data_IF_490867834707
#
_entry.id   IF_490867834707
#
_cell.length_a   1.000
_cell.length_b   1.000
_cell.length_c   1.000
_cell.angle_alpha   90.00
_cell.angle_beta   90.00
_cell.angle_gamma   90.00
#
_symmetry.space_group_name_H-M   'P 1'
#
loop_
_entity.id
_entity.type
_entity.pdbx_description
1 polymer ?
#
# COMPACT_ATOMS: atom_id res chain seq x y z
N UNK A 1 -0.40 13.91 22.01
CA UNK A 1 -0.42 13.19 20.99
C UNK A 1 1.16 13.02 20.68
N UNK A 2 1.46 11.67 20.87
CA UNK A 2 3.14 11.52 20.54
C UNK A 2 2.91 11.57 18.60
N UNK A 3 4.18 12.62 18.61
CA UNK A 3 4.15 12.75 16.93
C UNK A 3 4.63 11.31 16.42
N UNK A 4 4.37 11.57 15.35
CA UNK A 4 4.49 9.97 13.82
C UNK A 4 5.74 10.31 13.93
N UNK A 5 6.05 8.92 13.89
CA UNK A 5 7.49 8.28 13.84
C UNK A 5 7.75 7.90 12.15
N UNK A 6 8.65 8.96 11.63
CA UNK A 6 8.64 9.31 10.48
C UNK A 6 10.22 8.50 10.06
N UNK A 7 10.35 7.63 9.39
CA UNK A 7 11.34 6.30 9.33
C UNK A 7 11.94 6.75 7.64
N UNK A 8 13.36 6.92 7.37
CA UNK A 8 13.62 7.14 6.11
C UNK A 8 13.85 5.31 5.40
N UNK A 9 13.02 4.65 4.83
CA UNK A 9 13.48 3.30 4.39
C UNK A 9 14.07 3.54 2.75
N UNK A 10 14.78 2.71 2.65
CA UNK A 10 15.88 2.28 1.41
C UNK A 10 15.42 1.59 0.61
N UNK A 11 15.62 1.79 -0.42
CA UNK A 11 15.28 0.45 -1.46
C UNK A 11 15.87 0.60 -2.61
N UNK A 12 16.99 0.17 -2.94
CA UNK A 12 17.91 0.35 -4.51
C UNK A 12 18.30 1.82 -4.24
N UNK A 13 18.54 2.75 -5.01
CA UNK A 13 18.81 4.34 -4.66
C UNK A 13 17.39 5.24 -4.49
N UNK A 14 16.65 4.03 -3.58
CA UNK A 14 15.20 5.12 -3.50
C UNK A 14 15.16 5.22 -2.25
N UNK A 15 15.03 6.45 -1.67
CA UNK A 15 14.83 6.77 -0.29
C UNK A 15 13.11 6.99 -0.23
N UNK A 16 12.56 6.46 0.90
CA UNK A 16 10.79 6.55 1.11
C UNK A 16 10.86 7.22 2.34
N UNK A 17 10.45 7.98 2.12
CA UNK A 17 9.44 8.84 3.86
C UNK A 17 8.73 8.23 4.51
N UNK A 18 8.69 7.29 4.68
CA UNK A 18 7.81 6.23 5.92
C UNK A 18 6.98 6.81 7.28
N UNK A 19 5.83 7.58 7.40
CA UNK A 19 5.26 7.56 8.50
C UNK A 19 4.64 6.69 9.18
N UNK A 20 4.91 5.89 10.10
CA UNK A 20 4.80 4.93 11.05
C UNK A 20 3.54 5.29 12.07
N UNK A 21 2.35 4.78 12.08
CA UNK A 21 1.00 5.77 12.70
C UNK A 21 0.18 5.04 13.44
N UNK A 22 -0.28 5.41 14.67
CA UNK A 22 -1.56 5.16 14.89
C UNK A 22 -2.01 6.12 15.10
N UNK A 23 -2.24 7.48 15.11
CA UNK A 23 -3.14 8.36 15.09
C UNK A 23 -3.62 8.88 14.21
N UNK A 24 -4.61 9.05 14.00
CA UNK A 24 -5.70 9.42 12.92
C UNK A 24 -5.65 10.91 12.54
N UNK A 25 -4.85 11.74 13.28
CA UNK A 25 -4.54 13.25 13.20
C UNK A 25 -3.57 13.11 12.11
N UNK A 26 -2.79 12.10 12.43
CA UNK A 26 -1.18 12.36 11.45
C UNK A 26 -1.98 11.57 10.45
N UNK A 27 -2.21 10.73 9.69
CA UNK A 27 -3.42 9.83 8.79
C UNK A 27 -3.88 11.66 8.26
N UNK A 28 -4.69 12.01 8.58
CA UNK A 28 -5.60 13.36 7.94
C UNK A 28 -4.37 14.30 7.83
N UNK A 29 -3.42 14.43 8.19
CA UNK A 29 -2.53 15.52 7.52
C UNK A 29 -1.51 14.58 6.15
N UNK A 30 -1.33 13.03 6.53
CA UNK A 30 -0.42 12.65 5.56
C UNK A 30 -1.34 12.47 4.30
N UNK A 31 -3.02 12.52 3.84
CA UNK A 31 -3.80 12.37 3.29
C UNK A 31 -3.43 14.31 2.67
N UNK A 32 -4.12 15.05 3.43
CA UNK A 32 -4.09 16.93 3.02
C UNK A 32 -2.82 16.80 2.50
N UNK A 33 -1.55 16.49 2.55
CA UNK A 33 0.15 16.38 1.94
C UNK A 33 -0.49 16.13 0.42
N UNK A 34 -1.09 14.77 0.75
CA UNK A 34 -0.88 14.33 -0.94
C UNK A 34 -2.02 14.80 -1.91
N UNK A 35 -2.51 15.06 -1.46
CA UNK A 35 -4.06 16.05 -2.25
C UNK A 35 -3.73 17.46 -2.54
N UNK A 36 -2.63 18.03 -1.71
CA UNK A 36 -1.81 19.23 -2.37
C UNK A 36 -0.85 19.01 -3.15
N UNK A 37 0.04 18.22 -3.16
CA UNK A 37 1.06 18.00 -4.03
C UNK A 37 0.10 17.32 -5.15
N UNK A 38 -0.81 16.59 -5.23
CA UNK A 38 -1.50 15.84 -6.51
C UNK A 38 -3.26 16.92 -7.18
N UNK A 39 -3.09 18.23 -6.91
CA UNK A 39 -3.71 19.42 -7.68
C UNK A 39 -4.64 18.66 -8.76
N UNK A 40 -5.73 18.91 -8.80
CA UNK A 40 -6.22 18.22 -10.42
C UNK A 40 -6.02 19.62 -11.50
N UNK A 41 -5.03 18.81 -12.36
CA UNK A 41 -4.76 19.78 -13.61
C UNK A 41 -5.99 19.41 -14.00
N UNK A 42 -6.04 19.99 -15.56
CA UNK A 42 -6.98 20.17 -16.85
C UNK A 42 -7.41 19.11 -17.31
N UNK A 43 -7.24 17.70 -16.92
CA UNK A 43 -7.38 16.18 -17.53
C UNK A 43 -7.71 15.05 -15.90
N UNK A 44 -8.49 15.64 -15.45
CA UNK A 44 -8.82 14.64 -14.94
C UNK A 44 -8.54 13.89 -13.86
N UNK A 45 -8.63 13.76 -12.26
CA UNK A 45 -7.74 12.96 -11.13
C UNK A 45 -7.48 11.91 -11.86
N UNK A 46 -6.12 11.72 -11.61
CA UNK A 46 -4.98 10.45 -11.98
C UNK A 46 -3.83 9.67 -10.96
N UNK A 47 -4.37 10.26 -9.08
CA UNK A 47 -3.77 9.80 -8.32
C UNK A 47 -3.51 8.18 -8.42
N UNK A 48 -2.37 7.40 -8.00
CA UNK A 48 -1.51 6.29 -8.49
C UNK A 48 -1.35 6.23 -6.69
N UNK A 49 -2.15 4.72 -6.02
CA UNK A 49 -1.39 5.06 -4.91
C UNK A 49 -1.28 3.00 -4.68
N UNK A 50 -0.41 2.95 -4.65
CA UNK A 50 0.05 1.56 -3.82
C UNK A 50 -0.28 1.28 -2.55
N UNK A 51 -1.20 0.31 -2.36
CA UNK A 51 -1.73 -0.24 -1.41
C UNK A 51 -1.58 -1.26 -1.05
N UNK A 52 -0.96 -1.75 -0.02
CA UNK A 52 -0.71 -3.00 0.80
C UNK A 52 -1.63 -3.65 1.91
N UNK A 53 -2.07 -4.66 3.23
CA UNK A 53 -1.93 -4.57 4.75
C UNK A 53 -1.79 -5.76 4.66
N UNK A 54 -1.54 -6.44 6.45
CA UNK A 54 -1.08 -6.78 6.92
C UNK A 54 -1.85 -7.31 7.96
N UNK A 55 -1.54 -8.49 8.50
CA UNK A 55 -2.26 -9.12 9.79
C UNK A 55 -1.71 -10.14 10.19
N UNK A 56 -1.89 -10.75 11.32
CA UNK A 56 -1.17 -11.50 12.21
C UNK A 56 -1.82 -12.56 11.49
N UNK A 57 -0.73 -13.58 10.81
CA UNK A 57 -1.15 -15.23 10.52
C UNK A 57 -1.79 -16.14 11.14
N UNK A 58 -2.83 -16.53 10.92
CA UNK A 58 -4.14 -17.37 11.27
C UNK A 58 -3.85 -19.24 10.76
N UNK A 59 -3.68 -19.94 11.52
CA UNK A 59 -3.64 -21.53 11.12
C UNK A 59 -5.53 -22.16 11.43
N UNK A 60 -5.99 -21.26 12.47
CA UNK A 60 -7.51 -21.53 12.50
C UNK A 60 -8.52 -20.84 11.51
N UNK A 61 -9.98 -21.47 11.36
CA UNK A 61 -11.32 -21.51 10.73
C UNK A 61 -11.06 -19.82 10.78
N UNK A 62 -10.57 -18.45 11.89
CA UNK A 62 -10.66 -17.70 12.23
C UNK A 62 -9.55 -17.07 11.55
N UNK A 63 -9.64 -16.22 10.64
CA UNK A 63 -8.54 -14.92 10.47
C UNK A 63 -8.62 -14.03 11.55
N UNK A 64 -7.18 -13.61 11.94
CA UNK A 64 -6.99 -11.93 12.50
C UNK A 64 -7.50 -11.09 11.58
N UNK A 65 -8.13 -10.07 12.22
CA UNK A 65 -8.49 -8.63 11.52
C UNK A 65 -7.18 -7.95 11.37
N UNK A 66 -7.46 -7.20 9.67
CA UNK A 66 -6.39 -6.18 9.14
C UNK A 66 -5.63 -5.63 10.54
N UNK A 67 -4.24 -5.64 10.81
CA UNK A 67 -3.67 -5.06 11.71
C UNK A 67 -2.62 -3.81 11.18
N UNK A 68 -2.64 -3.53 10.04
CA UNK A 68 -1.52 -2.40 9.37
C UNK A 68 -1.91 -2.30 7.60
N UNK A 69 -2.69 -1.00 7.74
CA UNK A 69 -2.86 -0.55 6.55
C UNK A 69 -1.63 0.71 5.92
N UNK A 70 -0.84 0.03 4.19
CA UNK A 70 0.04 0.83 3.62
C UNK A 70 -0.55 1.61 2.66
N UNK A 71 0.06 2.85 2.39
CA UNK A 71 -0.72 3.86 0.89
C UNK A 71 0.55 4.51 1.08
N UNK A 72 1.35 4.16 -0.57
CA UNK A 72 2.42 4.52 -0.59
C UNK A 72 2.01 5.62 -2.19
N UNK A 73 2.62 6.88 -2.05
CA UNK A 73 2.71 7.72 -3.35
C UNK A 73 3.96 8.48 -3.37
N UNK A 74 4.38 7.92 -4.69
CA UNK A 74 5.96 8.74 -4.90
C UNK A 74 6.41 8.20 -3.89
N UNK A 75 7.37 8.83 -3.05
CA UNK A 75 8.37 8.00 -2.33
C UNK A 75 8.32 8.78 -0.68
N UNK A 76 6.92 8.74 -0.42
CA UNK A 76 5.35 8.95 0.49
C UNK A 76 5.54 8.04 0.94
N UNK A 77 5.11 7.10 2.07
CA UNK A 77 4.24 5.99 2.57
C UNK A 77 3.71 5.91 3.69
N UNK A 78 2.86 5.73 4.14
CA UNK A 78 2.13 6.02 5.02
C UNK A 78 1.75 4.41 5.89
N UNK A 79 2.22 3.68 6.80
CA UNK A 79 2.05 3.05 7.77
C UNK A 79 0.95 3.12 8.52
N UNK A 80 -0.51 3.07 9.06
CA UNK A 80 -1.61 2.90 9.60
C UNK A 80 -1.44 1.69 9.97
N UNK A 81 -1.07 1.99 11.85
CA UNK A 81 -1.39 1.01 12.75
C UNK A 81 -2.97 0.52 13.18
N UNK A 82 -4.10 0.02 12.43
CA UNK A 82 -5.54 0.07 12.38
C UNK A 82 -5.65 -0.65 13.86
N UNK A 83 -5.52 -1.70 14.32
CA UNK A 83 -5.70 -1.93 15.54
C UNK A 83 -5.23 -1.23 16.39
N UNK A 84 -4.36 -0.49 16.73
CA UNK A 84 -4.03 0.63 18.10
C UNK A 84 -4.38 2.21 17.49
N UNK A 85 -5.44 2.33 16.39
CA UNK A 85 -5.57 3.39 15.76
C UNK A 85 -6.46 4.45 17.25
N UNK A 86 -6.35 5.33 17.51
CA UNK A 86 -7.14 6.14 18.21
C UNK A 86 -8.22 6.39 17.65
N UNK A 87 -8.37 6.83 16.72
CA UNK A 87 -9.53 6.87 16.03
C UNK A 87 -9.34 6.36 13.89
N UNK A 88 -10.34 5.60 13.48
CA UNK A 88 -9.80 6.03 11.67
C UNK A 88 -10.63 7.11 11.29
N UNK A 89 -9.60 8.24 10.32
CA UNK A 89 -10.42 9.20 10.45
C UNK A 89 -11.67 8.97 9.36
N UNK A 90 -11.91 9.92 9.07
CA UNK A 90 -13.88 10.06 7.68
C UNK A 90 -12.80 10.33 6.44
N UNK A 91 -11.64 11.46 6.70
CA UNK A 91 -11.04 11.80 5.59
C UNK A 91 -10.39 10.59 5.17
N UNK A 92 -9.65 9.17 5.84
CA UNK A 92 -9.57 7.81 5.35
C UNK A 92 -10.30 7.62 4.39
N UNK A 93 -11.93 7.31 4.71
CA UNK A 93 -12.33 6.59 4.20
C UNK A 93 -13.00 7.36 2.91
N UNK A 94 -12.79 8.82 3.15
CA UNK A 94 -13.74 9.28 1.77
C UNK A 94 -12.30 9.34 0.60
N UNK A 95 -10.84 9.35 1.29
CA UNK A 95 -10.00 9.08 0.52
C UNK A 95 -9.83 8.01 -0.21
N UNK A 96 -9.98 6.71 0.32
CA UNK A 96 -10.15 5.16 -0.11
C UNK A 96 -10.93 5.21 -1.31
N UNK A 97 -12.68 5.71 -0.89
CA UNK A 97 -13.13 5.63 -1.22
C UNK A 97 -13.86 6.79 -2.53
N UNK A 98 -12.70 7.41 -2.97
CA UNK A 98 -12.72 8.22 -4.18
C UNK A 98 -12.28 7.24 -5.28
N UNK A 99 -13.08 7.35 -6.74
CA UNK A 99 -13.34 6.64 -8.04
C UNK A 99 -12.36 7.65 -8.51
N UNK A 100 -11.73 8.63 -8.23
CA UNK A 100 -10.84 9.86 -8.95
C UNK A 100 -9.04 9.28 -8.78
N UNK A 101 -8.92 8.35 -7.67
CA UNK A 101 -7.86 8.04 -7.11
C UNK A 101 -8.04 6.41 -7.11
N UNK A 102 -6.80 5.65 -7.47
CA UNK A 102 -6.30 4.50 -8.05
C UNK A 102 -5.50 3.74 -7.39
N UNK A 103 -5.88 2.46 -6.41
CA UNK A 103 -5.38 1.64 -5.26
C UNK A 103 -4.66 0.39 -5.98
N UNK A 104 -3.41 0.11 -5.91
CA UNK A 104 -2.77 -0.49 -6.70
C UNK A 104 -2.38 -1.15 -6.28
N UNK A 105 -1.93 -2.67 -6.47
CA UNK A 105 -1.36 -3.61 -5.69
C UNK A 105 -1.39 -5.25 -6.45
N UNK A 106 -0.83 -6.25 -5.29
CA UNK A 106 -0.85 -7.63 -6.34
C UNK A 106 -1.88 -8.26 -5.54
N UNK A 107 -2.87 -8.92 -5.72
CA UNK A 107 -3.86 -9.31 -5.18
C UNK A 107 -4.81 -8.32 -4.18
N UNK A 108 -5.04 -6.82 -4.43
CA UNK A 108 -5.21 -5.57 -4.00
C UNK A 108 -6.30 -6.14 -3.50
N UNK A 109 -7.83 -6.06 -4.64
CA UNK A 109 -8.91 -6.40 -4.36
C UNK A 109 -9.29 -7.48 -3.25
N UNK A 110 -8.36 -8.69 -3.18
CA UNK A 110 -8.84 -9.39 -1.90
C UNK A 110 -8.22 -8.48 -0.61
N UNK A 111 -7.83 -7.26 -0.65
CA UNK A 111 -6.97 -6.71 0.60
C UNK A 111 -8.08 -5.51 0.74
N UNK A 112 -8.91 -4.70 -0.41
CA UNK A 112 -9.76 -4.14 -0.21
C UNK A 112 -10.84 -4.81 0.27
N UNK A 113 -11.67 -6.17 -0.05
CA UNK A 113 -12.51 -6.75 0.77
C UNK A 113 -12.08 -6.95 2.11
N UNK A 114 -10.69 -7.33 2.46
CA UNK A 114 -10.40 -7.33 4.35
C UNK A 114 -10.55 -6.21 5.03
N UNK A 115 -10.37 -4.91 4.37
CA UNK A 115 -10.31 -3.86 5.14
C UNK A 115 -12.25 -3.22 4.97
N UNK A 116 -12.99 -3.95 4.37
CA UNK A 116 -14.44 -3.74 4.16
C UNK A 116 -14.66 -4.43 5.84
N UNK A 117 -14.59 -5.53 5.23
CA UNK A 117 -14.88 -6.35 6.54
C UNK A 117 -14.49 -6.45 7.82
N UNK A 118 -13.57 -6.28 8.25
CA UNK A 118 -12.64 -5.62 9.15
C UNK A 118 -12.82 -4.00 9.61
N UNK A 119 -12.58 -3.25 8.85
CA UNK A 119 -12.68 -1.87 9.69
C UNK A 119 -14.20 -1.39 9.13
N UNK A 120 -14.90 -1.43 7.89
CA UNK A 120 -15.62 -0.69 7.17
C UNK A 120 -14.85 0.60 6.08
N UNK A 121 -14.31 0.04 5.79
CA UNK A 121 -13.16 0.76 4.78
C UNK A 121 -13.65 0.24 3.63
N UNK A 122 -13.96 0.94 2.75
CA UNK A 122 -14.39 0.47 1.32
C UNK A 122 -13.33 0.92 0.11
N UNK A 123 -12.50 0.58 -0.23
CA UNK A 123 -11.10 1.03 -1.71
C UNK A 123 -12.21 0.67 -2.58
N UNK A 124 -12.53 2.27 -3.57
CA UNK A 124 -13.54 2.20 -4.34
C UNK A 124 -13.04 1.92 -6.13
N UNK A 125 -11.52 1.93 -6.03
CA UNK A 125 -11.03 1.97 -7.36
C UNK A 125 -9.76 0.99 -6.95
N UNK A 126 -9.75 -0.34 -6.26
CA UNK A 126 -9.19 -0.59 -6.21
C UNK A 126 -8.06 -1.92 -7.80
N UNK A 127 -7.31 -1.65 -8.28
CA UNK A 127 -6.76 -2.38 -9.39
C UNK A 127 -5.40 -3.16 -9.08
N UNK A 128 -6.12 -4.47 -9.63
CA UNK A 128 -4.60 -5.74 -9.50
C UNK A 128 -3.70 -5.72 -10.77
N UNK A 129 -2.48 -4.99 -10.39
CA UNK A 129 -1.34 -5.05 -11.46
C UNK A 129 -1.24 -6.39 -12.00
N UNK A 130 -1.65 -7.50 -11.63
CA UNK A 130 -0.93 -8.74 -12.34
C UNK A 130 -1.77 -8.83 -14.22
N UNK A 131 -3.06 -8.07 -13.89
CA UNK A 131 -4.22 -7.92 -14.98
C UNK A 131 -3.71 -7.47 -16.17
N UNK A 132 -2.99 -5.62 -15.38
CA UNK A 132 -2.36 -5.08 -16.24
C UNK A 132 -0.94 -5.04 -16.86
N UNK A 133 -0.14 -6.02 -16.10
CA UNK A 133 1.13 -6.52 -16.37
C UNK A 133 1.26 -7.60 -17.90
N UNK A 134 -0.13 -8.38 -17.31
CA UNK A 134 -0.14 -9.47 -18.31
C UNK A 134 -0.59 -8.72 -19.93
N UNK A 135 -1.13 -7.88 -19.62
CA UNK A 135 -1.36 -7.07 -20.88
C UNK A 135 -0.42 -6.17 -21.55
N UNK A 136 0.10 -5.60 -20.77
CA UNK A 136 1.01 -4.45 -21.87
C UNK A 136 2.25 -5.29 -22.24
N UNK A 137 2.21 -6.25 -21.45
CA UNK A 137 4.04 -7.40 -21.83
C UNK A 137 3.29 -8.43 -22.51
N UNK A 138 2.07 -8.83 -23.04
CA UNK A 138 1.99 -9.72 -23.70
C UNK A 138 2.29 -11.19 -22.84
N UNK A 139 2.36 -11.39 -21.58
CA UNK A 139 2.39 -12.38 -20.63
C UNK A 139 1.44 -12.89 -20.13
N UNK A 140 0.33 -13.45 -20.44
CA UNK A 140 -0.69 -14.00 -19.45
C UNK A 140 -0.61 -14.60 -18.25
N UNK A 141 0.87 -15.27 -18.36
CA UNK A 141 1.28 -15.99 -17.02
C UNK A 141 1.59 -15.07 -15.41
N UNK A 142 1.90 -13.62 -16.11
CA UNK A 142 1.48 -12.86 -15.11
C UNK A 142 0.55 -12.46 -14.46
N UNK A 143 -0.85 -12.94 -15.14
CA UNK A 143 -2.28 -12.85 -14.25
C UNK A 143 -1.70 -14.15 -13.21
N UNK A 144 -0.80 -14.90 -12.84
CA UNK A 144 -1.34 -15.64 -11.73
C UNK A 144 0.44 -15.30 -10.80
N UNK A 145 1.31 -14.46 -11.43
CA UNK A 145 2.26 -14.22 -10.41
C UNK A 145 1.93 -13.06 -9.35
N UNK A 146 2.91 -13.41 -8.47
CA UNK A 146 3.07 -12.78 -7.17
C UNK A 146 4.19 -11.58 -7.64
N UNK A 147 3.95 -10.41 -6.08
CA UNK A 147 4.44 -9.28 -6.45
C UNK A 147 5.97 -9.00 -6.83
N UNK A 148 6.75 -10.29 -6.51
CA UNK A 148 8.16 -10.44 -6.55
C UNK A 148 8.37 -10.81 -8.07
N UNK A 149 7.83 -11.42 -8.74
CA UNK A 149 7.75 -12.11 -10.22
C UNK A 149 7.44 -10.58 -10.91
N UNK A 150 6.59 -10.11 -10.33
CA UNK A 150 6.16 -8.67 -11.32
C UNK A 150 7.04 -7.43 -11.01
N UNK A 151 8.11 -6.81 -9.86
CA UNK A 151 8.84 -6.50 -9.90
C UNK A 151 9.71 -6.45 -10.15
N UNK A 152 10.44 -8.07 -11.10
CA UNK A 152 11.51 -8.64 -11.24
C UNK A 152 11.06 -8.32 -12.97
N UNK A 153 9.86 -8.29 -13.48
CA UNK A 153 9.42 -8.16 -15.00
C UNK A 153 9.48 -7.09 -15.51
N UNK A 154 8.85 -6.06 -14.70
CA UNK A 154 8.93 -4.80 -14.99
C UNK A 154 9.75 -3.41 -14.26
N UNK A 155 10.18 -3.97 -13.21
CA UNK A 155 11.69 -3.05 -13.13
C UNK A 155 13.31 -3.39 -13.14
N UNK A 156 13.00 -4.92 -13.34
CA UNK A 156 14.51 -5.49 -13.16
C UNK A 156 15.05 -5.52 -12.08
N UNK A 157 14.12 -5.23 -10.97
CA UNK A 157 14.74 -5.85 -9.45
C UNK A 157 14.68 -7.17 -8.61
N UNK A 158 15.41 -7.38 -8.14
CA UNK A 158 15.06 -8.67 -7.37
C UNK A 158 14.08 -8.26 -6.24
N UNK A 159 12.79 -8.17 -5.58
CA UNK A 159 12.71 -8.36 -4.66
C UNK A 159 12.43 -9.51 -3.63
N UNK A 160 13.19 -8.95 -2.14
CA UNK A 160 13.64 -10.10 -1.41
C UNK A 160 12.42 -9.88 -0.04
N UNK A 161 11.49 -10.78 -0.12
CA UNK A 161 10.26 -11.06 0.82
C UNK A 161 10.44 -12.32 2.23
N UNK A 162 11.45 -11.90 3.51
CA UNK A 162 11.91 -12.97 3.67
C UNK A 162 10.38 -13.61 4.74
N UNK A 163 10.38 -15.02 4.20
CA UNK A 163 9.14 -15.39 5.39
C UNK A 163 8.83 -15.40 6.78
N UNK A 164 9.76 -14.98 7.29
CA UNK A 164 10.06 -14.46 8.78
C UNK A 164 9.27 -13.22 9.31
N UNK A 165 9.18 -12.33 8.21
CA UNK A 165 8.31 -10.95 8.47
C UNK A 165 6.86 -11.31 7.97
N UNK A 166 7.15 -11.89 6.85
CA UNK A 166 5.51 -12.17 6.50
C UNK A 166 5.10 -12.87 7.36
N UNK A 167 5.34 -13.66 8.07
CA UNK A 167 4.70 -14.93 9.00
C UNK A 167 4.97 -13.89 10.55
N UNK A 168 5.23 -12.97 10.55
CA UNK A 168 5.58 -12.34 11.79
C UNK A 168 4.43 -11.85 12.51
N UNK A 169 4.37 -11.02 13.73
CA UNK A 169 3.05 -10.53 14.39
C UNK A 169 3.22 -9.24 13.83
N UNK A 170 2.05 -8.71 12.68
CA UNK A 170 1.29 -7.89 12.74
C UNK A 170 0.68 -7.45 13.29
N UNK A 171 -0.21 -7.91 14.38
CA UNK A 171 -0.80 -7.52 15.48
C UNK A 171 0.00 -7.10 16.62
N UNK A 172 1.33 -6.58 16.53
CA UNK A 172 2.35 -6.05 17.53
C UNK A 172 1.94 -4.45 17.55
N UNK A 173 1.83 -3.85 18.87
CA UNK A 173 1.86 -2.25 18.91
C UNK A 173 3.01 -1.75 18.94
N UNK A 174 4.18 -2.40 18.60
CA UNK A 174 5.13 -1.78 18.13
C UNK A 174 5.38 -2.25 16.84
N UNK A 175 5.83 -2.23 15.55
CA UNK A 175 6.68 -2.72 14.41
C UNK A 175 8.08 -2.57 14.37
N UNK A 176 8.77 -3.56 14.17
CA UNK A 176 10.18 -3.72 14.30
C UNK A 176 10.66 -3.01 13.14
N UNK A 177 11.79 -2.67 13.11
CA UNK A 177 12.36 -2.19 11.82
C UNK A 177 12.04 -2.83 10.29
N UNK A 178 12.06 -4.32 10.79
CA UNK A 178 11.74 -5.06 9.42
C UNK A 178 10.73 -5.32 8.48
N UNK A 179 9.73 -5.16 9.72
CA UNK A 179 8.45 -5.20 9.51
C UNK A 179 8.29 -4.14 8.94
N UNK A 180 8.24 -2.57 9.36
CA UNK A 180 8.47 -1.09 8.70
C UNK A 180 8.87 -1.19 7.29
N UNK A 181 10.49 -1.76 7.04
CA UNK A 181 10.89 -2.19 5.61
C UNK A 181 10.02 -2.89 4.90
N UNK A 182 9.19 -3.81 5.20
CA UNK A 182 8.64 -4.74 4.83
C UNK A 182 7.44 -3.98 3.67
N UNK A 183 6.64 -3.71 4.56
CA UNK A 183 5.40 -2.98 4.82
C UNK A 183 5.25 -1.76 3.50
N UNK A 184 6.22 -1.00 4.42
CA UNK A 184 7.09 0.34 3.34
C UNK A 184 7.42 -0.66 1.65
N UNK A 185 8.16 -1.26 1.82
CA UNK A 185 8.71 -1.82 0.36
C UNK A 185 7.72 -2.27 -0.24
N UNK A 186 6.23 -3.22 -0.09
CA UNK A 186 5.24 -3.78 -0.92
C UNK A 186 4.70 -2.81 -1.38
N UNK A 187 4.14 -1.52 -0.57
CA UNK A 187 2.86 -0.58 -0.96
C UNK A 187 3.96 0.15 -1.98
N UNK A 188 5.60 0.63 -1.76
CA UNK A 188 6.11 1.46 -2.62
C UNK A 188 6.73 0.84 -4.24
N UNK A 189 6.84 -0.83 -4.31
CA UNK A 189 7.11 -1.23 -5.62
C UNK A 189 5.46 -1.41 -6.25
N UNK A 190 4.31 -2.08 -6.00
CA UNK A 190 3.58 -1.94 -5.88
C UNK A 190 2.88 -0.55 -6.89
N UNK A 191 3.42 0.82 -6.14
CA UNK A 191 2.80 2.21 -6.58
C UNK A 191 3.85 1.95 -7.71
N UNK A 192 5.22 2.04 -8.14
CA UNK A 192 6.47 1.68 -8.97
C UNK A 192 6.11 1.05 -10.08
N UNK A 193 5.33 -0.08 -9.81
CA UNK A 193 5.02 -1.08 -11.16
C UNK A 193 4.11 -0.30 -11.93
N UNK A 194 3.09 0.15 -11.14
CA UNK A 194 1.65 0.76 -12.05
C UNK A 194 1.93 1.88 -12.26
N UNK A 195 3.27 2.62 -11.94
CA UNK A 195 3.53 3.53 -12.50
C UNK A 195 4.30 3.50 -13.93
N UNK A 196 5.43 2.25 -14.12
CA UNK A 196 5.57 1.99 -15.39
C UNK A 196 4.73 1.50 -16.29
N UNK A 197 3.86 0.24 -15.86
CA UNK A 197 2.72 0.25 -16.38
C UNK A 197 1.92 1.14 -17.61
N UNK A 198 1.87 2.19 -16.14
CA UNK A 198 0.95 3.26 -16.89
C UNK A 198 1.52 4.38 -17.22
N UNK A 199 2.83 4.65 -17.30
CA UNK A 199 2.88 5.50 -17.66
C UNK A 199 4.01 5.81 -19.23
N UNK A 200 3.62 4.24 -20.00
CA UNK A 200 4.58 4.83 -21.24
C UNK A 200 3.21 4.97 -22.30
N UNK A 201 3.08 6.93 -22.01
CA UNK A 201 3.38 7.86 -23.33
C UNK A 201 3.33 8.97 -22.94
N UNK A 202 4.48 9.88 -22.30
CA UNK A 202 4.77 11.61 -22.14
C UNK A 202 5.77 11.41 -23.09
#
# INVERSE_FOLDING_TARGET
MADPDVIEVTFGNDVINTTVTSSGQAVERWIAEILALHRPGSNGYSIIVGLDVEWRPSFGPHQNPVATLQLCVGHSCLIFQLLYADYVPGALAEFLGDRGIRFVGVGVEADAERLSDDHGLVVANAEDLRGRAAERMNRPDLRQAGLRALVQVVMGVNLVKPQRVTMSRWDASCLSYEQIKYACIDAFVSFEVARRLLGGAY
#
